data_IF_282260622570
#
_entry.id   IF_282260622570
#
_cell.length_a   1.000
_cell.length_b   1.000
_cell.length_c   1.000
_cell.angle_alpha   90.00
_cell.angle_beta   90.00
_cell.angle_gamma   90.00
#
_symmetry.space_group_name_H-M   'P 1'
#
loop_
_entity.id
_entity.type
_entity.pdbx_description
1 polymer ?
#
# COMPACT_ATOMS: atom_id res chain seq x y z
N UNK A 1 50.97 -61.41 -27.83
CA UNK A 1 50.87 -60.42 -28.93
C UNK A 1 50.09 -59.40 -28.42
N UNK A 2 49.46 -58.92 -27.43
CA UNK A 2 48.57 -58.13 -27.02
C UNK A 2 47.70 -57.22 -27.80
N UNK A 3 46.36 -57.47 -28.09
CA UNK A 3 45.27 -56.75 -28.82
C UNK A 3 45.25 -55.72 -27.39
N UNK A 4 46.27 -54.84 -27.92
CA UNK A 4 45.45 -53.32 -27.81
C UNK A 4 44.31 -53.03 -28.00
N UNK A 5 43.46 -51.87 -26.70
CA UNK A 5 42.10 -51.57 -27.06
C UNK A 5 41.61 -50.78 -27.93
N UNK A 6 40.94 -51.39 -28.66
CA UNK A 6 40.28 -50.75 -29.81
C UNK A 6 39.23 -49.87 -29.12
N UNK A 7 39.09 -48.60 -28.66
CA UNK A 7 38.23 -47.29 -28.31
C UNK A 7 38.36 -46.94 -29.69
N UNK A 8 37.50 -47.38 -30.62
CA UNK A 8 36.86 -47.62 -31.86
C UNK A 8 35.80 -46.56 -32.38
N UNK A 9 35.32 -46.15 -33.35
CA UNK A 9 34.13 -45.50 -33.59
C UNK A 9 32.44 -45.92 -32.91
N UNK A 10 32.87 -47.64 -32.72
CA UNK A 10 31.52 -47.99 -31.79
C UNK A 10 31.19 -47.67 -30.52
N UNK A 11 32.83 -47.06 -29.91
CA UNK A 11 32.35 -46.40 -28.31
C UNK A 11 32.52 -44.95 -29.16
N UNK A 12 31.92 -44.50 -29.93
CA UNK A 12 31.75 -43.04 -29.77
C UNK A 12 30.43 -43.09 -30.59
N UNK A 13 30.14 -44.56 -30.86
CA UNK A 13 28.32 -44.47 -31.16
C UNK A 13 27.65 -45.10 -30.00
N UNK A 14 28.65 -45.35 -29.31
CA UNK A 14 27.55 -45.87 -27.86
C UNK A 14 27.69 -44.51 -26.64
N UNK A 15 29.20 -43.62 -26.89
CA UNK A 15 28.82 -42.39 -26.13
C UNK A 15 27.89 -41.68 -26.74
N UNK A 16 27.27 -41.31 -28.03
CA UNK A 16 26.81 -40.36 -28.70
C UNK A 16 24.92 -40.77 -28.37
N UNK A 17 24.69 -42.21 -28.35
CA UNK A 17 23.68 -42.67 -28.31
C UNK A 17 23.32 -42.64 -26.57
N UNK A 18 24.10 -42.72 -26.19
CA UNK A 18 24.06 -42.76 -24.61
C UNK A 18 24.10 -41.01 -24.20
N UNK A 19 24.76 -40.31 -24.95
CA UNK A 19 24.65 -38.85 -24.52
C UNK A 19 22.44 -38.41 -25.28
N UNK A 20 22.72 -38.92 -26.21
CA UNK A 20 20.92 -38.32 -26.33
C UNK A 20 20.14 -39.31 -25.56
N UNK A 21 20.32 -40.38 -24.78
CA UNK A 21 19.30 -41.27 -24.23
C UNK A 21 18.86 -40.47 -23.11
N UNK A 22 20.12 -39.92 -22.51
CA UNK A 22 20.48 -39.01 -21.22
C UNK A 22 19.94 -37.70 -21.32
N UNK A 23 20.00 -37.18 -22.55
CA UNK A 23 18.89 -35.82 -23.10
C UNK A 23 17.38 -36.29 -23.07
N UNK A 24 17.38 -37.16 -23.52
CA UNK A 24 15.72 -37.32 -23.61
C UNK A 24 14.86 -37.54 -21.95
N UNK A 25 15.80 -38.49 -21.43
CA UNK A 25 15.45 -38.66 -19.98
C UNK A 25 15.39 -37.51 -19.15
N UNK A 26 16.45 -36.69 -19.20
CA UNK A 26 16.14 -35.66 -18.44
C UNK A 26 15.47 -34.50 -19.15
N UNK A 27 15.27 -34.42 -20.28
CA UNK A 27 13.41 -34.06 -21.03
C UNK A 27 12.32 -34.07 -20.04
N UNK A 28 12.18 -35.24 -20.61
CA UNK A 28 11.00 -36.26 -19.54
C UNK A 28 11.01 -36.07 -18.47
N UNK A 29 12.55 -36.05 -17.62
CA UNK A 29 12.02 -35.74 -15.74
C UNK A 29 11.77 -34.30 -15.89
N UNK A 30 12.29 -33.27 -16.75
CA UNK A 30 11.64 -31.97 -16.34
C UNK A 30 10.31 -31.56 -16.43
N UNK A 31 9.89 -32.43 -17.65
CA UNK A 31 8.14 -32.61 -18.19
C UNK A 31 7.26 -32.88 -17.03
N UNK A 32 7.76 -34.11 -16.57
CA UNK A 32 7.27 -34.89 -15.27
C UNK A 32 7.16 -34.10 -14.06
N UNK A 33 8.76 -32.91 -14.09
CA UNK A 33 8.33 -32.02 -12.83
C UNK A 33 7.22 -30.80 -12.96
N UNK A 34 7.49 -30.79 -14.08
CA UNK A 34 6.31 -29.07 -14.41
C UNK A 34 5.16 -29.85 -14.44
N UNK A 35 4.93 -30.94 -14.86
CA UNK A 35 3.20 -31.63 -15.07
C UNK A 35 3.00 -31.57 -13.32
N UNK A 36 3.55 -31.98 -12.66
CA UNK A 36 3.91 -32.19 -11.06
C UNK A 36 2.96 -31.21 -10.46
N UNK A 37 4.27 -29.96 -10.66
CA UNK A 37 3.78 -28.47 -10.08
C UNK A 37 3.21 -27.97 -10.85
N UNK A 38 2.12 -28.04 -11.82
CA UNK A 38 0.91 -27.63 -12.28
C UNK A 38 -0.45 -28.38 -11.52
N UNK A 39 -0.11 -29.65 -11.07
CA UNK A 39 -1.16 -30.70 -10.46
C UNK A 39 -0.98 -29.74 -8.97
N UNK A 40 0.34 -29.58 -8.35
CA UNK A 40 0.07 -29.12 -6.88
C UNK A 40 -0.38 -27.57 -6.93
N UNK A 41 -0.09 -27.04 -8.27
CA UNK A 41 -0.70 -25.52 -8.12
C UNK A 41 -2.52 -25.68 -8.27
N UNK A 42 -2.83 -26.32 -9.13
CA UNK A 42 -4.40 -26.95 -9.39
C UNK A 42 -5.07 -27.32 -7.72
N UNK A 43 -4.03 -28.00 -7.19
CA UNK A 43 -5.04 -28.79 -5.80
C UNK A 43 -4.89 -27.18 -4.72
N UNK A 44 -3.35 -26.65 -4.83
CA UNK A 44 -3.10 -25.54 -4.07
C UNK A 44 -4.51 -24.64 -3.98
N UNK A 45 -5.08 -24.52 -5.34
CA UNK A 45 -5.57 -23.27 -6.25
C UNK A 45 -7.37 -23.65 -5.49
N UNK A 46 -7.55 -25.10 -5.70
CA UNK A 46 -8.81 -25.11 -5.43
C UNK A 46 -9.27 -25.69 -3.86
N UNK A 47 -8.14 -25.65 -3.02
CA UNK A 47 -8.17 -25.61 -1.55
C UNK A 47 -8.19 -24.46 -0.70
N UNK A 48 -7.37 -23.07 -1.54
CA UNK A 48 -7.53 -21.66 -0.99
C UNK A 48 -8.85 -21.29 -1.32
N UNK A 49 -9.34 -21.46 -2.50
CA UNK A 49 -11.12 -20.82 -3.09
C UNK A 49 -12.10 -21.42 -1.82
N UNK A 50 -11.60 -22.82 -1.47
CA UNK A 50 -12.79 -23.73 -0.90
C UNK A 50 -12.44 -22.98 0.88
N UNK A 51 -11.68 -22.95 1.20
CA UNK A 51 -11.01 -22.06 2.86
C UNK A 51 -12.18 -20.63 2.49
N UNK A 52 -11.54 -19.68 1.36
CA UNK A 52 -12.17 -18.26 1.35
C UNK A 52 -13.54 -18.15 1.34
N UNK A 53 -13.92 -18.95 0.62
CA UNK A 53 -15.56 -19.18 0.18
C UNK A 53 -16.46 -19.62 1.74
N UNK A 54 -15.37 -20.96 2.15
CA UNK A 54 -16.33 -21.29 3.40
C UNK A 54 -16.23 -20.20 4.49
N UNK A 55 -14.85 -19.47 4.23
CA UNK A 55 -14.55 -18.73 5.81
C UNK A 55 -14.85 -17.00 4.98
N UNK A 56 -16.21 -16.58 4.01
CA UNK A 56 -16.19 -15.11 3.26
C UNK A 56 -16.42 -14.17 4.94
N UNK A 57 -17.75 -14.89 5.61
CA UNK A 57 -17.76 -14.03 6.50
C UNK A 57 -17.19 -13.59 7.58
N UNK A 58 -16.09 -14.45 7.91
CA UNK A 58 -14.99 -14.15 8.53
C UNK A 58 -14.06 -13.41 8.52
N UNK A 59 -13.64 -13.19 7.17
CA UNK A 59 -13.08 -12.74 6.10
C UNK A 59 -13.37 -11.24 6.31
N UNK A 60 -14.58 -11.40 5.64
CA UNK A 60 -15.16 -9.57 5.79
C UNK A 60 -15.27 -9.11 7.71
N UNK A 61 -15.60 -10.48 8.41
CA UNK A 61 -16.11 -9.39 10.22
C UNK A 61 -15.11 -9.19 10.69
N UNK A 62 -14.12 -10.02 10.28
CA UNK A 62 -12.50 -10.36 11.69
C UNK A 62 -11.40 -9.73 10.84
N UNK A 63 -10.93 -8.55 11.23
CA UNK A 63 -9.84 -7.79 10.71
C UNK A 63 -8.63 -8.45 10.33
N UNK A 64 -8.59 -9.57 11.56
CA UNK A 64 -6.83 -10.65 12.04
C UNK A 64 -7.11 -11.28 11.04
N UNK A 65 -8.24 -11.93 11.02
CA UNK A 65 -8.10 -12.78 10.28
C UNK A 65 -8.51 -12.69 8.96
N UNK A 66 -8.65 -11.55 8.61
CA UNK A 66 -8.78 -11.11 7.18
C UNK A 66 -7.38 -10.60 7.32
N UNK A 67 -6.28 -10.17 7.79
CA UNK A 67 -4.84 -10.08 7.44
C UNK A 67 -4.17 -11.24 7.13
N UNK A 68 -4.36 -12.40 8.45
CA UNK A 68 -3.57 -13.41 8.17
C UNK A 68 -4.05 -14.09 6.80
N UNK A 69 -5.10 -14.28 6.69
CA UNK A 69 -5.77 -14.25 5.16
C UNK A 69 -4.83 -13.45 4.17
N UNK A 70 -5.05 -12.64 3.90
CA UNK A 70 -4.30 -11.86 2.85
C UNK A 70 -2.67 -11.91 2.98
N UNK A 71 -1.94 -11.81 4.05
CA UNK A 71 -0.51 -12.11 3.90
C UNK A 71 -0.46 -13.55 3.63
N UNK A 72 -1.01 -14.54 3.55
CA UNK A 72 -1.07 -15.91 2.86
C UNK A 72 -0.51 -15.84 1.59
N UNK A 73 -2.20 -15.29 0.83
CA UNK A 73 -2.06 -14.61 -0.18
C UNK A 73 -1.10 -14.22 -1.20
N UNK A 74 -0.29 -13.30 -0.17
CA UNK A 74 0.79 -12.54 -0.84
C UNK A 74 2.11 -13.15 -0.63
N UNK A 75 2.54 -14.11 0.60
CA UNK A 75 3.49 -15.00 0.20
C UNK A 75 3.32 -16.00 -0.85
N UNK A 76 2.49 -16.38 -1.51
CA UNK A 76 2.32 -17.59 -2.63
C UNK A 76 2.97 -16.68 -4.21
N UNK A 77 2.80 -14.98 -4.24
CA UNK A 77 2.50 -14.15 -5.02
C UNK A 77 0.68 -14.07 -5.46
N UNK A 78 -0.10 -14.27 -4.51
CA UNK A 78 -1.60 -14.23 -5.25
C UNK A 78 -1.92 -13.18 -5.14
N UNK A 79 -2.65 -12.66 -5.71
CA UNK A 79 -2.98 -11.12 -5.00
C UNK A 79 -4.86 -11.82 -5.37
N UNK A 80 -5.66 -11.28 -4.06
CA UNK A 80 -6.79 -12.03 -4.17
C UNK A 80 -7.90 -10.66 -4.95
N UNK A 81 -7.51 -9.58 -4.57
CA UNK A 81 -7.97 -8.49 -5.55
C UNK A 81 -7.77 -8.01 -6.89
N UNK A 82 -6.56 -8.98 -7.44
CA UNK A 82 -6.45 -9.49 -9.24
C UNK A 82 -7.96 -9.13 -9.64
N UNK A 83 -8.03 -8.80 -10.97
CA UNK A 83 -9.34 -9.13 -11.73
C UNK A 83 -9.31 -9.72 -13.21
N UNK A 84 -10.00 -10.99 -13.78
CA UNK A 84 -9.91 -11.63 -14.55
C UNK A 84 -8.29 -11.59 -15.48
N UNK A 85 -8.20 -10.77 -15.71
CA UNK A 85 -6.55 -10.53 -16.57
C UNK A 85 -5.80 -10.94 -16.11
N UNK A 86 -5.30 -10.70 -14.85
CA UNK A 86 -4.17 -10.79 -14.36
C UNK A 86 -4.45 -11.89 -13.37
N UNK A 87 -5.16 -12.90 -13.39
CA UNK A 87 -4.91 -14.34 -12.12
C UNK A 87 -6.29 -14.03 -11.35
N UNK A 88 -7.54 -13.26 -11.54
CA UNK A 88 -8.32 -12.99 -10.96
C UNK A 88 -9.18 -13.72 -11.32
N UNK A 89 -9.08 -14.73 -11.11
CA UNK A 89 -9.97 -15.97 -10.82
C UNK A 89 -10.69 -15.75 -9.36
N UNK A 90 -9.66 -15.33 -8.63
CA UNK A 90 -9.58 -14.81 -6.91
C UNK A 90 -11.04 -13.70 -6.89
N UNK A 91 -11.24 -12.32 -7.62
CA UNK A 91 -12.00 -11.62 -7.29
C UNK A 91 -13.27 -12.25 -7.51
N UNK A 92 -13.46 -13.68 -8.28
CA UNK A 92 -15.21 -13.83 -8.30
C UNK A 92 -15.25 -14.93 -7.46
N UNK A 93 -14.35 -15.88 -7.14
CA UNK A 93 -13.99 -17.22 -5.95
C UNK A 93 -14.88 -16.31 -4.15
N UNK A 94 -14.24 -15.34 -4.14
CA UNK A 94 -13.52 -14.90 -3.25
C UNK A 94 -14.83 -13.67 -2.88
N UNK A 95 -14.99 -12.71 -3.92
CA UNK A 95 -16.03 -11.29 -3.53
C UNK A 95 -15.51 -10.77 -2.74
N UNK A 96 -14.21 -10.27 -2.28
CA UNK A 96 -13.21 -9.53 -1.63
C UNK A 96 -12.91 -8.12 -1.99
N UNK A 97 -12.96 -8.67 -3.97
CA UNK A 97 -13.03 -7.53 -4.80
C UNK A 97 -13.85 -6.79 -4.23
N UNK A 98 -15.40 -7.03 -4.13
CA UNK A 98 -16.32 -5.95 -4.29
C UNK A 98 -16.25 -4.81 -2.68
N UNK A 99 -15.92 -5.83 -1.41
CA UNK A 99 -16.14 -4.89 -0.71
C UNK A 99 -14.36 -3.93 -0.55
N UNK A 100 -13.53 -4.42 -1.42
CA UNK A 100 -12.26 -3.20 -0.92
C UNK A 100 -12.58 -2.32 -2.49
N UNK A 101 -13.12 -2.96 -2.81
CA UNK A 101 -13.48 -1.58 -4.59
C UNK A 101 -14.54 -1.08 -3.30
N UNK A 102 -15.92 -1.06 -3.06
CA UNK A 102 -16.57 -0.47 -1.60
C UNK A 102 -16.40 0.39 -1.13
N UNK A 103 -15.08 -0.01 -0.54
CA UNK A 103 -14.03 0.63 0.88
C UNK A 103 -13.21 1.84 -0.31
N UNK A 104 -12.40 1.50 -1.17
CA UNK A 104 -11.77 2.16 -2.38
C UNK A 104 -12.75 3.72 -2.96
N UNK A 105 -14.09 3.27 -3.15
CA UNK A 105 -15.45 4.48 -2.94
C UNK A 105 -15.31 5.35 -2.27
N UNK A 106 -15.79 4.79 -0.53
CA UNK A 106 -15.59 5.37 0.29
C UNK A 106 -14.30 6.10 0.68
N UNK A 107 -13.39 5.38 0.60
CA UNK A 107 -12.05 6.72 0.68
C UNK A 107 -11.87 7.88 -0.07
N UNK A 108 -12.47 7.72 -1.44
CA UNK A 108 -12.44 8.50 -2.19
C UNK A 108 -13.27 9.90 -1.73
N UNK A 109 -14.35 9.11 -1.38
CA UNK A 109 -15.48 10.29 -1.10
C UNK A 109 -15.47 11.03 0.15
N UNK A 110 -14.23 10.59 1.18
CA UNK A 110 -14.05 11.41 2.35
C UNK A 110 -12.85 11.90 1.91
N UNK A 111 -11.86 11.80 1.01
CA UNK A 111 -10.87 12.19 0.39
C UNK A 111 -11.55 13.51 -0.58
N UNK A 112 -12.87 13.81 -0.95
CA UNK A 112 -12.89 14.74 -2.08
C UNK A 112 -13.88 15.44 -1.09
N UNK A 113 -14.58 15.03 -0.13
CA UNK A 113 -15.22 15.98 1.15
C UNK A 113 -14.87 16.99 1.82
N UNK A 114 -13.43 16.44 2.08
CA UNK A 114 -12.69 16.99 2.91
C UNK A 114 -11.79 17.61 2.85
N UNK A 115 -11.39 17.53 1.27
CA UNK A 115 -10.20 18.55 0.58
C UNK A 115 -10.14 19.76 0.68
N UNK A 116 -11.49 20.87 0.73
CA UNK A 116 -11.77 22.48 1.02
C UNK A 116 -10.94 22.21 2.68
N UNK A 117 -10.96 21.32 3.31
CA UNK A 117 -10.50 21.71 4.56
C UNK A 117 -8.83 21.50 4.88
N UNK A 118 -8.19 20.44 4.29
CA UNK A 118 -7.11 20.02 4.58
C UNK A 118 -6.07 19.93 3.53
N UNK A 119 -6.83 20.19 2.38
CA UNK A 119 -5.70 20.55 0.73
C UNK A 119 -5.54 19.34 0.66
N UNK A 120 -6.36 18.26 0.69
CA UNK A 120 -6.00 16.71 0.39
C UNK A 120 -5.32 16.06 0.86
N UNK A 121 -4.68 16.52 1.83
CA UNK A 121 -3.85 15.61 2.89
C UNK A 121 -4.89 15.10 3.97
N UNK A 122 -4.82 13.71 4.44
CA UNK A 122 -5.52 13.47 5.46
C UNK A 122 -4.67 12.07 6.46
N UNK A 123 -4.75 12.46 7.87
CA UNK A 123 -3.87 10.96 8.44
C UNK A 123 -4.95 10.04 8.32
N UNK A 124 -3.80 8.92 7.76
CA UNK A 124 -4.57 7.28 7.81
C UNK A 124 -5.78 7.09 9.14
N UNK A 125 -5.35 7.03 10.13
CA UNK A 125 -5.78 6.84 11.05
C UNK A 125 -7.03 7.45 11.49
N UNK A 126 -7.17 8.96 11.03
CA UNK A 126 -8.57 9.62 10.83
C UNK A 126 -9.08 9.38 9.50
N UNK A 127 -8.82 8.91 8.29
CA UNK A 127 -9.68 8.62 7.03
C UNK A 127 -9.95 7.48 7.80
N UNK A 128 -9.08 6.32 8.35
CA UNK A 128 -10.06 4.98 9.19
C UNK A 128 -11.16 5.33 9.98
N UNK A 129 -10.96 6.47 10.88
CA UNK A 129 -11.81 6.60 11.71
C UNK A 129 -13.50 7.13 11.09
N UNK A 130 -13.03 8.41 9.67
CA UNK A 130 -13.73 8.94 8.99
C UNK A 130 -15.10 8.25 8.17
N UNK A 131 -14.16 6.89 7.37
CA UNK A 131 -14.71 5.50 6.79
C UNK A 131 -15.44 4.39 7.40
N UNK A 132 -15.11 4.01 8.50
CA UNK A 132 -15.99 3.26 9.74
C UNK A 132 -17.00 3.93 10.47
N UNK A 133 -16.92 5.38 10.33
CA UNK A 133 -17.92 6.05 11.04
C UNK A 133 -19.51 6.25 9.45
N UNK A 134 -18.70 6.00 8.36
CA UNK A 134 -19.36 6.46 6.99
C UNK A 134 -20.23 5.32 7.43
N UNK A 135 -19.34 3.75 6.98
CA UNK A 135 -20.47 2.40 7.67
C UNK A 135 -21.16 2.21 8.67
N UNK A 136 -21.40 2.98 9.69
CA UNK A 136 -21.87 2.64 10.78
C UNK A 136 -20.97 1.29 11.56
N UNK A 137 -19.93 1.15 11.32
CA UNK A 137 -19.14 0.13 11.70
C UNK A 137 -18.66 0.27 13.21
N UNK A 138 -18.61 -0.69 14.24
CA UNK A 138 -18.12 -0.27 15.52
C UNK A 138 -16.30 -0.26 14.87
N UNK A 139 -15.33 0.21 15.84
CA UNK A 139 -14.28 0.56 16.22
C UNK A 139 -13.70 -0.70 15.82
N UNK A 140 -12.14 -0.39 14.65
CA UNK A 140 -12.24 -1.69 14.62
C UNK A 140 -11.91 -3.03 12.59
N UNK A 141 -13.54 -2.81 12.57
CA UNK A 141 -13.78 -3.22 11.75
C UNK A 141 -12.78 -3.21 10.34
N UNK A 142 -12.57 -2.01 10.24
CA UNK A 142 -11.50 -1.30 9.16
C UNK A 142 -10.24 -1.36 9.55
N UNK A 143 -8.92 -1.68 9.26
CA UNK A 143 -7.53 -1.13 9.43
C UNK A 143 -7.24 -0.26 8.85
N UNK A 144 -6.07 0.24 9.20
CA UNK A 144 -5.17 0.73 8.29
C UNK A 144 -4.47 -0.10 7.02
N UNK A 145 -4.49 -1.03 7.35
CA UNK A 145 -3.74 -1.82 6.07
C UNK A 145 -4.67 -2.27 4.90
N UNK A 146 -5.74 -2.14 5.65
CA UNK A 146 -7.21 -2.63 4.35
C UNK A 146 -7.27 -1.26 3.80
N UNK A 147 -6.91 0.47 3.94
CA UNK A 147 -7.23 1.64 3.84
C UNK A 147 -5.60 1.72 2.37
N UNK A 148 -4.45 1.09 3.06
CA UNK A 148 -3.22 1.22 2.35
C UNK A 148 -3.55 0.50 0.66
N UNK A 149 -4.26 -0.62 1.30
CA UNK A 149 -4.65 -1.74 0.12
C UNK A 149 -5.26 -1.17 -0.77
N UNK A 150 -6.38 -0.19 -0.81
CA UNK A 150 -7.55 -0.26 -1.44
C UNK A 150 -7.04 1.15 -2.15
N UNK A 151 -6.14 1.57 -1.21
CA UNK A 151 -5.36 2.75 -2.54
C UNK A 151 -4.50 2.24 -3.37
N UNK A 152 -3.94 1.26 -3.18
CA UNK A 152 -3.17 0.72 -3.89
C UNK A 152 -3.80 0.18 -5.39
N UNK A 153 -4.81 -0.52 -5.15
CA UNK A 153 -5.98 -1.00 -6.27
C UNK A 153 -6.76 0.13 -6.91
N UNK A 154 -6.50 1.63 -6.28
CA UNK A 154 -7.20 2.58 -7.17
C UNK A 154 -5.29 3.59 -8.03
N UNK A 155 -4.78 2.65 -8.26
CA UNK A 155 -3.39 3.29 -8.36
C UNK A 155 -3.93 2.82 -10.39
N UNK A 156 -4.21 2.07 -10.85
CA UNK A 156 -4.29 1.59 -12.32
C UNK A 156 -5.23 3.29 -12.94
N UNK A 157 -6.02 3.77 -11.95
CA UNK A 157 -7.26 4.69 -12.53
C UNK A 157 -6.25 6.19 -12.74
N UNK A 158 -5.03 6.23 -12.40
CA UNK A 158 -4.19 7.17 -12.51
C UNK A 158 -4.25 8.70 -11.56
N UNK A 159 -5.49 8.07 -10.31
CA UNK A 159 -6.49 9.45 -9.93
C UNK A 159 -5.21 10.38 -8.79
N UNK A 160 -3.66 9.88 -8.66
CA UNK A 160 -2.87 10.58 -7.72
C UNK A 160 -3.12 10.26 -6.50
N UNK A 161 -3.71 9.45 -5.93
CA UNK A 161 -3.96 8.72 -4.63
C UNK A 161 -2.58 8.24 -3.91
N UNK A 162 -2.03 8.56 -3.22
CA UNK A 162 -0.75 8.46 -2.71
C UNK A 162 -0.44 8.11 -0.64
N UNK A 163 -0.20 7.06 -0.28
CA UNK A 163 0.40 7.04 1.02
C UNK A 163 1.85 7.65 1.17
N UNK A 164 1.89 8.57 2.40
CA UNK A 164 2.72 8.92 2.51
C UNK A 164 3.68 8.36 3.62
N UNK A 165 4.51 8.17 4.02
CA UNK A 165 4.84 7.80 5.20
C UNK A 165 5.51 9.71 5.75
N UNK A 166 5.47 10.20 7.19
CA UNK A 166 6.07 11.47 7.91
C UNK A 166 6.73 11.54 9.01
N UNK A 167 7.55 11.77 9.59
CA UNK A 167 8.26 12.27 10.46
C UNK A 167 8.62 10.54 10.95
N UNK A 168 9.53 10.46 12.49
CA UNK A 168 9.93 9.23 12.68
C UNK A 168 9.40 8.34 13.40
N UNK A 169 7.93 8.32 13.60
CA UNK A 169 7.43 7.99 14.30
C UNK A 169 6.04 7.35 13.83
N UNK A 170 6.48 6.54 12.45
CA UNK A 170 5.59 5.30 11.47
C UNK A 170 4.08 5.94 11.22
N UNK A 171 4.06 7.38 11.39
CA UNK A 171 2.53 8.02 10.96
C UNK A 171 2.36 8.12 9.22
N UNK A 172 1.45 7.80 8.71
CA UNK A 172 1.01 8.01 7.59
C UNK A 172 -0.26 8.96 7.08
N UNK A 173 -0.02 9.38 5.67
CA UNK A 173 -1.04 9.75 5.55
C UNK A 173 -1.17 9.82 4.16
N UNK A 174 -2.74 9.94 3.83
CA UNK A 174 -3.08 10.06 2.03
C UNK A 174 -2.88 11.19 1.67
N UNK A 175 -2.58 11.16 0.33
CA UNK A 175 -2.72 12.46 -0.69
C UNK A 175 -3.81 12.08 -1.51
N UNK A 176 -4.59 12.79 -1.54
CA UNK A 176 -5.46 12.42 -2.09
C UNK A 176 -5.20 13.47 -3.61
N UNK A 177 -4.58 14.58 -3.98
CA UNK A 177 -4.67 15.48 -4.99
C UNK A 177 -3.16 15.29 -5.60
N UNK A 178 -2.96 15.21 -6.67
CA UNK A 178 -1.44 15.09 -7.52
C UNK A 178 -0.57 16.67 -7.43
N UNK A 179 -0.27 16.44 -6.59
CA UNK A 179 1.11 17.47 -5.96
C UNK A 179 2.08 16.80 -5.25
N UNK A 180 3.50 17.54 -5.85
CA UNK A 180 4.26 16.79 -5.25
C UNK A 180 4.70 17.98 -4.08
N UNK A 181 4.77 17.44 -2.82
CA UNK A 181 6.04 17.66 -1.55
C UNK A 181 7.01 17.71 -1.66
N UNK A 182 7.46 18.78 -1.49
CA UNK A 182 8.80 18.67 -1.17
C UNK A 182 9.48 18.79 0.48
N UNK A 183 10.68 18.23 -0.01
CA UNK A 183 11.52 18.63 1.58
C UNK A 183 11.19 18.72 2.96
N UNK A 184 10.95 20.32 2.83
CA UNK A 184 10.55 20.93 3.87
C UNK A 184 9.07 21.01 4.04
N UNK A 185 8.51 20.99 3.51
CA UNK A 185 6.79 20.53 3.40
C UNK A 185 6.27 19.48 4.03
N UNK A 186 7.43 18.14 3.89
CA UNK A 186 7.21 17.08 4.62
C UNK A 186 7.96 17.05 5.98
N UNK A 187 9.02 18.27 6.61
CA UNK A 187 9.31 18.52 7.34
C UNK A 187 8.34 18.93 8.10
N UNK A 188 7.66 20.50 7.77
CA UNK A 188 6.87 20.95 8.59
C UNK A 188 5.21 20.16 8.89
N UNK A 189 5.36 18.98 8.28
CA UNK A 189 4.11 18.30 8.39
C UNK A 189 4.53 17.64 9.38
N UNK A 190 5.19 16.59 9.67
CA UNK A 190 6.19 16.23 11.07
C UNK A 190 6.36 17.06 11.88
N UNK A 191 6.72 18.06 11.81
CA UNK A 191 6.45 19.27 12.88
C UNK A 191 5.01 19.44 13.89
N UNK A 192 4.38 20.11 12.93
CA UNK A 192 2.81 20.03 12.81
C UNK A 192 2.01 18.82 13.81
N UNK A 193 2.39 17.52 13.36
CA UNK A 193 1.87 16.34 13.63
C UNK A 193 2.40 16.16 15.66
N UNK A 194 3.71 16.83 15.62
CA UNK A 194 4.15 16.96 16.81
C UNK A 194 3.34 17.59 17.93
N UNK A 195 3.00 18.93 17.04
CA UNK A 195 2.12 20.14 17.75
C UNK A 195 0.92 20.19 17.56
N UNK A 196 0.06 18.84 17.65
CA UNK A 196 -0.79 18.46 17.27
C UNK A 196 -1.67 20.24 16.08
N UNK A 197 -1.21 20.22 15.25
CA UNK A 197 -1.31 20.69 13.92
C UNK A 197 -1.07 22.19 13.83
N UNK A 198 -0.79 22.64 15.06
CA UNK A 198 0.13 23.74 15.00
C UNK A 198 1.90 24.48 14.39
N UNK A 199 1.92 25.26 13.89
CA UNK A 199 3.80 25.52 13.69
C UNK A 199 3.44 26.82 13.07
N UNK A 200 4.63 27.76 13.68
CA UNK A 200 5.30 29.26 13.44
C UNK A 200 6.96 28.89 13.36
N UNK A 201 6.79 30.04 12.70
CA UNK A 201 8.15 30.62 11.79
C UNK A 201 9.13 30.29 12.90
N UNK A 202 9.45 31.03 14.11
CA UNK A 202 10.21 31.44 14.90
C UNK A 202 10.43 29.89 15.51
N UNK A 203 9.73 29.13 15.65
CA UNK A 203 9.78 27.62 15.83
C UNK A 203 10.38 26.71 14.34
N UNK A 204 10.32 26.88 13.31
CA UNK A 204 11.04 26.27 12.55
C UNK A 204 12.69 26.68 12.22
N UNK A 205 12.56 28.39 12.42
CA UNK A 205 14.05 28.41 12.34
C UNK A 205 14.88 28.39 13.84
N UNK A 206 14.24 28.31 14.98
CA UNK A 206 15.21 27.43 16.24
C UNK A 206 15.03 26.06 16.01
N UNK A 207 14.13 25.30 15.99
CA UNK A 207 14.42 23.67 15.81
C UNK A 207 15.05 23.50 14.80
N UNK A 208 14.79 23.91 13.61
CA UNK A 208 15.25 22.93 12.06
C UNK A 208 16.67 23.75 11.45
N UNK A 209 17.29 25.07 12.49
CA UNK A 209 18.22 26.04 12.05
C UNK A 209 17.76 26.74 10.88
N UNK A 210 16.70 26.72 10.47
CA UNK A 210 15.99 27.37 9.28
C UNK A 210 16.25 29.13 9.25
N UNK A 211 16.61 29.37 7.77
CA UNK A 211 16.31 30.87 7.56
C UNK A 211 14.88 31.77 8.08
N UNK A 212 14.70 32.70 8.40
CA UNK A 212 13.54 33.31 8.44
C UNK A 212 12.39 33.20 7.13
N UNK A 213 13.63 33.37 5.91
CA UNK A 213 12.99 33.78 4.52
C UNK A 213 12.58 31.70 4.19
N UNK A 214 13.10 30.67 4.31
CA UNK A 214 12.87 29.37 4.18
C UNK A 214 11.88 29.21 4.65
N UNK A 215 11.35 29.45 5.82
CA UNK A 215 10.37 28.66 6.98
C UNK A 215 9.01 29.74 6.26
N UNK A 216 9.35 31.48 6.51
CA UNK A 216 8.00 32.04 5.76
C UNK A 216 7.49 31.31 3.72
N UNK A 217 8.43 31.22 2.96
CA UNK A 217 8.72 30.84 2.31
C UNK A 217 7.61 29.07 2.01
N UNK A 218 8.23 28.54 2.86
CA UNK A 218 7.13 26.96 2.92
C UNK A 218 6.28 27.29 3.28
N UNK A 219 5.78 27.77 4.39
CA UNK A 219 4.48 28.18 5.12
C UNK A 219 3.45 29.07 4.20
N UNK A 220 4.07 30.10 3.42
CA UNK A 220 3.93 30.85 2.32
C UNK A 220 2.74 30.08 1.34
N UNK A 221 3.74 28.91 0.68
CA UNK A 221 3.34 27.83 -0.25
C UNK A 221 2.54 27.18 0.17
N UNK A 222 2.51 26.35 1.66
CA UNK A 222 1.27 25.58 2.38
C UNK A 222 0.14 26.06 2.52
N UNK A 223 0.07 27.30 2.40
CA UNK A 223 -1.00 28.29 2.57
C UNK A 223 -1.89 28.78 1.37
N UNK A 224 -1.01 29.23 0.38
CA UNK A 224 -1.74 30.09 -0.75
C UNK A 224 -1.71 29.29 -2.18
N UNK A 225 -0.53 28.27 -2.35
CA UNK A 225 -0.52 27.29 -3.26
C UNK A 225 -1.11 26.03 -2.98
N UNK A 226 -0.78 25.25 -1.84
CA UNK A 226 -1.21 23.93 -1.70
C UNK A 226 -2.71 23.94 -1.10
N UNK A 227 -2.82 25.03 -0.40
CA UNK A 227 -4.15 24.86 0.78
C UNK A 227 -4.23 24.00 2.08
N UNK A 228 -2.78 23.84 2.35
CA UNK A 228 -2.31 22.34 3.48
C UNK A 228 -2.51 23.26 4.90
N UNK A 229 -2.61 24.26 4.89
CA UNK A 229 -2.62 24.83 6.28
C UNK A 229 -3.22 26.19 5.96
N UNK A 230 -3.81 26.73 7.22
CA UNK A 230 -4.85 27.76 7.90
C UNK A 230 -3.92 28.95 8.45
N UNK A 231 -4.04 30.01 8.18
CA UNK A 231 -3.53 31.24 8.90
C UNK A 231 -3.97 31.61 10.03
N UNK A 232 -3.86 31.75 11.37
CA UNK A 232 -4.23 32.46 12.91
C UNK A 232 -3.19 34.14 13.06
N UNK A 233 -3.71 34.81 12.78
CA UNK A 233 -3.27 36.00 12.80
C UNK A 233 -3.72 36.41 14.60
N UNK A 234 -3.43 36.21 15.02
CA UNK A 234 -4.49 36.25 16.78
C UNK A 234 -3.63 35.10 17.83
N UNK A 235 -2.74 34.46 17.44
CA UNK A 235 -2.40 33.10 18.24
C UNK A 235 -1.22 34.26 19.19
N UNK A 236 -1.15 33.26 20.14
CA UNK A 236 -0.45 33.89 21.28
C UNK A 236 -0.75 34.43 22.44
N UNK A 237 -0.44 34.93 23.84
CA UNK A 237 -0.81 35.58 24.89
C UNK A 237 -1.60 36.93 25.00
N UNK A 238 -0.92 37.56 23.62
CA UNK A 238 -1.16 39.32 23.52
C UNK A 238 -2.54 39.20 22.50
N UNK A 239 -3.07 37.94 21.41
CA UNK A 239 -3.28 38.18 20.16
C UNK A 239 -2.63 38.89 19.28
N UNK A 240 -1.31 39.06 19.28
CA UNK A 240 -0.39 39.47 18.30
C UNK A 240 0.07 38.59 17.41
N UNK A 241 0.04 37.21 17.39
CA UNK A 241 1.04 36.58 17.16
C UNK A 241 1.30 35.18 15.79
N UNK A 242 1.54 35.08 15.06
CA UNK A 242 1.31 34.44 13.77
C UNK A 242 1.02 33.05 14.10
N UNK A 243 0.25 32.45 13.68
CA UNK A 243 0.61 30.85 13.36
C UNK A 243 -0.10 29.85 12.48
N UNK A 244 0.71 28.75 11.62
CA UNK A 244 0.04 28.16 10.87
C UNK A 244 -0.49 26.51 11.40
N UNK A 245 -1.74 26.66 10.84
CA UNK A 245 -2.27 25.61 11.36
C UNK A 245 -3.11 24.45 10.70
N UNK A 246 -2.42 23.38 10.70
CA UNK A 246 -2.12 22.44 9.20
C UNK A 246 -3.38 21.65 9.58
N UNK A 247 -4.27 21.14 9.56
CA UNK A 247 -5.75 20.63 9.41
C UNK A 247 -5.69 18.80 9.39
N UNK A 248 -4.48 18.76 8.69
CA UNK A 248 -4.21 17.26 8.09
C UNK A 248 -3.68 16.55 9.10
N UNK A 249 -2.89 17.26 10.27
CA UNK A 249 -2.01 16.63 11.53
C UNK A 249 -3.16 17.58 13.08
N UNK A 250 -4.04 17.71 12.30
CA UNK A 250 -5.15 17.47 13.74
C UNK A 250 -5.79 16.68 14.23
N UNK A 251 -5.60 16.44 15.33
CA UNK A 251 -6.96 15.63 15.78
C UNK A 251 -8.38 16.38 15.69
N UNK A 252 -8.99 16.10 15.05
CA UNK A 252 -10.49 16.47 15.26
C UNK A 252 -11.30 16.35 16.38
N UNK A 253 -11.49 16.45 17.80
CA UNK A 253 -12.78 16.16 18.74
C UNK A 253 -14.01 16.83 17.72
N UNK A 254 -14.89 15.82 17.42
CA UNK A 254 -16.25 15.85 17.19
C UNK A 254 -17.13 16.37 18.56
#
# INVERSE_FOLDING_TARGET
MHRLGGAGLAALQRQQESLKSFDALSNQLSNAHVDNLHAQLDQFRNALTRFATHHRADIRSDPRFRHAFQQMCASIGVDPLAGPRRGGWWEEALGLGDWQSELGVQIVDVCVSTRDRNGGLIELSELVRLVSRLRGLEGGAITEEDVVRSIQALKPLGTGYEVLDFGDGGRKMVRSVPKELNEDQMVVLAIAAEQNGRVDEDFLVRRNAWTEERAKAVLSNMLLRDGTCWLDEQDGPNGMGRAYWVPAAMQWDD
#
